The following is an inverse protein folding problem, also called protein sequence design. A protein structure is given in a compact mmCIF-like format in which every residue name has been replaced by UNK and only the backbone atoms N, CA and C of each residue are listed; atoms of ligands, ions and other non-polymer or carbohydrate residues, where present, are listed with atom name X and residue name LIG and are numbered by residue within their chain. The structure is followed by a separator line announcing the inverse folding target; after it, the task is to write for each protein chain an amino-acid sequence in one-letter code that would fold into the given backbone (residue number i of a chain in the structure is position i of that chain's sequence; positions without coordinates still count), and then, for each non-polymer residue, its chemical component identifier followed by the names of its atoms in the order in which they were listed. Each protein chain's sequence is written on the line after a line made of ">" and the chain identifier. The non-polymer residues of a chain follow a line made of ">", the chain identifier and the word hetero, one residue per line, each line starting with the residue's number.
data_IF_443119153131
#
_entry.id   IF_443119153131
#
_cell.length_a   1.000
_cell.length_b   1.000
_cell.length_c   1.000
_cell.angle_alpha   90.00
_cell.angle_beta   90.00
_cell.angle_gamma   90.00
#
_symmetry.space_group_name_H-M   'P 1'
#
loop_
_entity.id
_entity.type
_entity.pdbx_description
1 polymer ?
#
# COMPACT_ATOMS: atom_id res chain seq x y z
N UNK A 1 24.04 0.15 11.91
CA UNK A 1 23.85 0.86 13.34
C UNK A 1 24.52 1.56 13.82
N UNK A 2 26.04 1.26 13.82
CA UNK A 2 26.84 1.93 15.16
C UNK A 2 27.02 3.24 14.44
N UNK A 3 27.53 3.62 13.21
CA UNK A 3 27.37 5.07 12.73
C UNK A 3 26.55 5.76 13.03
N UNK A 4 24.78 4.98 12.90
CA UNK A 4 23.71 5.85 13.51
C UNK A 4 23.92 6.27 15.03
N UNK A 5 24.72 5.59 15.73
CA UNK A 5 24.69 5.30 17.50
C UNK A 5 25.52 6.30 17.16
N UNK A 6 26.64 6.37 16.56
CA UNK A 6 27.85 7.96 16.83
C UNK A 6 27.35 9.17 16.96
N UNK A 7 26.14 8.95 15.41
CA UNK A 7 25.72 10.34 15.77
C UNK A 7 24.98 10.95 16.59
N UNK A 8 24.32 9.50 16.71
CA UNK A 8 23.27 10.18 18.18
C UNK A 8 24.20 10.96 19.39
N UNK A 9 25.14 9.75 19.50
CA UNK A 9 25.88 10.09 20.70
C UNK A 9 26.82 11.47 21.15
N UNK A 10 27.21 11.96 19.79
CA UNK A 10 27.64 12.88 19.52
C UNK A 10 26.33 14.72 19.95
N UNK A 11 25.33 13.82 19.85
CA UNK A 11 24.23 14.91 19.83
C UNK A 11 23.95 14.68 21.27
N UNK A 12 23.84 13.78 21.54
CA UNK A 12 22.36 13.29 22.88
C UNK A 12 23.78 13.09 24.50
N UNK A 13 25.12 13.59 24.47
CA UNK A 13 25.64 13.42 25.55
C UNK A 13 25.67 12.08 26.30
N UNK A 14 26.07 12.20 27.63
CA UNK A 14 25.99 11.61 28.49
C UNK A 14 25.02 9.87 28.91
N UNK A 15 24.07 10.29 28.60
CA UNK A 15 22.65 9.52 28.22
C UNK A 15 22.72 8.64 27.01
N UNK A 16 23.72 9.05 25.96
CA UNK A 16 23.48 7.84 24.98
C UNK A 16 24.05 7.01 25.23
N UNK A 17 24.92 6.55 26.15
CA UNK A 17 25.39 5.11 26.67
C UNK A 17 24.51 4.47 27.11
N UNK A 18 22.96 4.46 27.57
CA UNK A 18 22.32 3.59 27.42
C UNK A 18 21.25 3.13 26.08
N UNK A 19 22.09 3.73 24.59
CA UNK A 19 20.89 3.14 23.63
C UNK A 19 21.90 2.02 23.22
N UNK A 20 20.98 1.07 22.40
CA UNK A 20 21.52 -0.22 21.94
C UNK A 20 22.22 -1.01 23.49
N UNK A 21 21.79 -0.27 24.88
CA UNK A 21 22.52 -1.79 25.84
C UNK A 21 21.72 -2.60 25.78
N UNK A 22 22.44 -4.11 26.28
CA UNK A 22 21.61 -5.19 25.54
C UNK A 22 21.31 -5.61 24.32
N UNK A 23 20.92 -5.09 23.28
CA UNK A 23 20.06 -5.01 22.01
C UNK A 23 21.00 -5.50 20.81
N UNK A 24 20.33 -6.49 19.33
CA UNK A 24 20.59 -6.43 18.97
C UNK A 24 20.29 -5.71 17.72
N UNK A 25 21.09 -5.39 16.38
CA UNK A 25 20.57 -4.90 15.63
C UNK A 25 19.17 -4.93 15.14
N UNK A 26 18.94 -5.87 14.78
CA UNK A 26 17.53 -6.41 14.48
C UNK A 26 16.40 -6.08 15.24
N UNK A 27 16.51 -5.75 16.59
CA UNK A 27 15.81 -5.19 17.44
C UNK A 27 15.34 -3.49 17.08
N UNK A 28 16.35 -3.10 17.12
CA UNK A 28 16.17 -1.46 16.05
C UNK A 28 15.70 -1.54 14.83
N UNK A 29 16.25 -2.20 13.94
CA UNK A 29 16.02 -2.06 12.40
C UNK A 29 14.63 -3.20 12.02
N UNK A 30 14.30 -3.79 12.96
CA UNK A 30 13.02 -4.80 12.63
C UNK A 30 11.96 -3.64 12.95
N UNK A 31 12.17 -3.19 14.16
CA UNK A 31 10.83 -2.54 14.98
C UNK A 31 10.30 -1.20 13.93
N UNK A 32 11.66 -0.72 13.93
CA UNK A 32 11.56 1.08 13.00
C UNK A 32 10.86 0.26 11.59
N UNK A 33 11.62 -0.78 11.03
CA UNK A 33 11.00 -0.84 9.81
C UNK A 33 8.94 -1.34 9.79
N UNK A 34 8.73 -2.23 10.96
CA UNK A 34 7.58 -2.02 11.30
C UNK A 34 6.43 -1.04 11.25
N UNK A 35 7.13 -0.16 11.84
CA UNK A 35 6.69 1.23 12.52
C UNK A 35 6.67 2.09 11.02
N UNK A 36 7.36 2.22 10.17
CA UNK A 36 7.73 2.52 9.29
C UNK A 36 5.88 2.00 7.60
N UNK A 37 6.34 0.37 7.93
CA UNK A 37 5.07 -0.10 7.31
C UNK A 37 3.46 0.04 8.33
N UNK A 38 3.49 0.22 8.95
CA UNK A 38 1.98 1.30 9.76
C UNK A 38 1.97 2.02 9.71
N UNK A 39 2.69 2.95 9.48
CA UNK A 39 2.54 4.18 9.24
C UNK A 39 2.02 4.77 7.31
N UNK A 40 3.11 3.98 6.91
CA UNK A 40 2.48 3.69 5.58
C UNK A 40 1.51 2.90 4.93
N UNK A 41 1.24 1.96 5.59
CA UNK A 41 -0.07 1.04 5.52
C UNK A 41 -1.56 2.18 5.91
N UNK A 42 -1.20 3.21 6.95
CA UNK A 42 -2.30 4.13 7.70
C UNK A 42 -2.56 5.03 6.27
N UNK A 43 -1.47 5.83 5.41
CA UNK A 43 -1.66 6.04 4.67
C UNK A 43 -1.85 5.85 3.25
N UNK A 44 -2.03 4.11 3.04
CA UNK A 44 -3.01 3.58 1.69
C UNK A 44 -4.32 3.09 2.09
N UNK A 45 -4.67 3.01 3.57
CA UNK A 45 -6.03 2.67 4.15
C UNK A 45 -6.72 3.67 3.77
N UNK A 46 -6.40 5.33 4.14
CA UNK A 46 -7.22 6.38 3.54
C UNK A 46 -7.24 6.46 2.51
N UNK A 47 -6.06 6.30 1.51
CA UNK A 47 -6.59 6.62 -0.47
C UNK A 47 -7.38 5.73 -0.47
N UNK A 48 -7.04 4.22 -0.33
CA UNK A 48 -8.37 3.17 -0.55
C UNK A 48 -9.91 3.57 -0.46
N UNK A 49 -9.65 4.24 1.22
CA UNK A 49 -11.21 4.72 1.27
C UNK A 49 -11.93 6.04 0.59
N UNK A 50 -11.10 6.70 0.17
CA UNK A 50 -11.33 7.78 -0.86
C UNK A 50 -11.78 7.74 -2.07
N UNK A 51 -10.95 5.95 -2.85
CA UNK A 51 -11.10 5.42 -3.86
C UNK A 51 -12.34 4.55 -3.99
N UNK A 52 -13.25 3.83 -2.29
CA UNK A 52 -14.30 3.53 -2.22
C UNK A 52 -15.56 4.37 -2.18
N UNK A 53 -15.37 5.85 -2.01
CA UNK A 53 -16.69 6.75 -1.70
C UNK A 53 -16.62 7.33 -3.06
N UNK A 54 -15.47 7.55 -4.16
CA UNK A 54 -15.47 7.71 -5.20
C UNK A 54 -15.87 6.79 -6.20
N UNK A 55 -15.72 4.95 -6.02
CA UNK A 55 -16.59 4.35 -7.36
C UNK A 55 -17.56 4.10 -6.70
N UNK A 56 -18.05 4.15 -5.25
CA UNK A 56 -19.67 4.28 -4.51
C UNK A 56 -20.60 5.20 -5.84
N UNK A 57 -19.82 6.59 -5.45
CA UNK A 57 -20.68 7.78 -6.02
C UNK A 57 -20.65 7.71 -7.82
N UNK A 58 -19.57 7.36 -8.09
CA UNK A 58 -20.18 6.66 -9.58
C UNK A 58 -20.54 5.90 -9.88
N UNK A 59 -20.56 4.61 -9.57
CA UNK A 59 -21.34 3.42 -9.47
C UNK A 59 -22.97 4.02 -9.40
N UNK A 60 -23.41 5.03 -8.55
CA UNK A 60 -24.76 4.94 -8.14
C UNK A 60 -25.02 6.40 -9.36
N UNK A 61 -24.52 7.21 -9.90
CA UNK A 61 -24.33 8.26 -10.98
C UNK A 61 -24.82 7.57 -12.29
N UNK A 62 -23.80 6.79 -12.33
CA UNK A 62 -24.06 5.94 -13.67
C UNK A 62 -25.06 4.41 -13.80
N UNK A 63 -25.49 4.59 -12.66
CA UNK A 63 -26.15 2.83 -12.92
C UNK A 63 -27.03 2.35 -13.77
N UNK A 64 -27.86 3.31 -14.70
CA UNK A 64 -28.23 3.46 -15.82
C UNK A 64 -27.59 4.09 -16.95
N UNK A 65 -26.72 4.19 -16.96
CA UNK A 65 -25.77 4.55 -18.16
C UNK A 65 -25.67 3.11 -19.42
N UNK A 66 -26.36 2.92 -19.73
CA UNK A 66 -26.03 1.66 -20.88
C UNK A 66 -24.83 1.84 -21.17
N UNK A 67 -23.89 0.54 -20.95
CA UNK A 67 -22.89 0.28 -21.57
C UNK A 67 -22.66 -1.00 -22.00
N UNK A 68 -21.54 -1.90 -23.52
CA UNK A 68 -22.15 -3.05 -23.96
C UNK A 68 -20.57 -3.56 -23.07
N UNK A 69 -21.26 -5.37 -22.17
CA UNK A 69 -20.57 -6.12 -21.36
C UNK A 69 -19.70 -6.49 -22.79
N UNK A 70 -18.39 -6.87 -22.59
CA UNK A 70 -17.47 -7.73 -23.56
C UNK A 70 -16.99 -9.12 -22.67
N UNK A 71 -16.42 -9.89 -23.15
CA UNK A 71 -16.06 -11.03 -22.85
C UNK A 71 -14.81 -11.38 -24.49
N UNK A 72 -13.73 -11.86 -23.41
CA UNK A 72 -12.73 -12.15 -24.98
C UNK A 72 -12.46 -10.46 -25.61
N UNK A 73 -12.48 -9.60 -25.27
CA UNK A 73 -12.73 -8.40 -26.30
C UNK A 73 -13.87 -7.89 -26.94
N UNK A 74 -14.95 -8.79 -26.95
CA UNK A 74 -15.99 -8.89 -28.18
C UNK A 74 -17.19 -8.94 -27.44
N UNK A 75 -17.98 -8.18 -28.22
CA UNK A 75 -19.47 -7.67 -27.23
C UNK A 75 -19.95 -8.87 -27.16
N UNK A 76 -20.71 -9.05 -26.06
CA UNK A 76 -21.65 -10.04 -25.61
C UNK A 76 -23.28 -9.69 -24.95
N UNK A 77 -23.24 -8.77 -24.09
CA UNK A 77 -24.41 -8.79 -23.30
C UNK A 77 -24.38 -6.55 -22.81
N UNK A 78 -25.56 -6.48 -23.20
CA UNK A 78 -25.67 -4.82 -22.50
C UNK A 78 -25.24 -5.20 -21.39
N UNK A 79 -24.75 -4.34 -20.62
CA UNK A 79 -25.33 -3.69 -19.19
C UNK A 79 -24.65 -2.70 -18.83
N UNK A 80 -24.78 -1.73 -17.47
CA UNK A 80 -24.25 -0.33 -17.30
C UNK A 80 -23.05 0.15 -16.71
N UNK A 81 -22.81 1.36 -16.94
CA UNK A 81 -21.32 1.58 -16.46
C UNK A 81 -21.32 1.40 -15.02
N UNK A 82 -22.55 1.90 -14.33
CA UNK A 82 -22.46 2.24 -12.91
C UNK A 82 -22.17 0.59 -12.34
N UNK A 83 -22.56 -0.94 -13.20
CA UNK A 83 -21.78 -2.06 -12.67
C UNK A 83 -20.82 -2.10 -12.76
N UNK A 84 -20.05 -1.84 -13.77
CA UNK A 84 -18.85 -2.17 -13.96
C UNK A 84 -17.95 -1.56 -13.01
N UNK A 85 -18.07 -0.41 -12.74
CA UNK A 85 -17.83 0.30 -11.30
C UNK A 85 -18.00 -0.53 -9.78
N UNK A 86 -19.57 -1.11 -9.70
CA UNK A 86 -19.47 -1.30 -8.87
C UNK A 86 -18.81 -3.18 -8.11
N UNK A 87 -18.09 -3.46 -9.50
CA UNK A 87 -17.27 -4.44 -9.49
C UNK A 87 -15.91 -4.16 -8.67
N UNK A 88 -15.42 -3.11 -9.30
CA UNK A 88 -14.31 -2.41 -9.14
C UNK A 88 -14.29 -1.98 -7.39
N UNK A 89 -15.50 -1.14 -6.76
CA UNK A 89 -15.74 -1.19 -5.78
C UNK A 89 -15.99 -2.12 -4.74
N UNK A 90 -16.23 -3.12 -4.87
CA UNK A 90 -16.09 -4.79 -4.25
C UNK A 90 -14.98 -5.35 -4.16
N UNK A 91 -14.20 -5.06 -5.33
CA UNK A 91 -12.95 -5.52 -5.21
C UNK A 91 -11.70 -4.62 -3.86
N UNK A 92 -11.87 -3.27 -4.38
CA UNK A 92 -11.33 -2.22 -3.31
C UNK A 92 -11.70 -2.53 -1.85
N UNK A 93 -13.22 -2.83 -1.59
CA UNK A 93 -13.75 -2.90 -0.32
C UNK A 93 -12.73 -4.37 0.14
N UNK A 94 -12.49 -5.22 -0.59
CA UNK A 94 -11.54 -6.19 -0.50
C UNK A 94 -10.39 -5.99 0.06
N UNK A 95 -9.79 -5.34 -0.57
CA UNK A 95 -8.36 -4.75 -0.60
C UNK A 95 -8.10 -4.12 0.37
N UNK A 96 -9.27 -3.04 1.00
CA UNK A 96 -9.15 -2.43 2.36
C UNK A 96 -9.34 -3.78 3.37
N UNK A 97 -9.86 -4.34 3.74
CA UNK A 97 -9.71 -5.75 4.19
C UNK A 97 -8.65 -6.40 5.02
N UNK A 98 -8.35 -6.84 3.61
CA UNK A 98 -6.50 -7.64 3.70
C UNK A 98 -5.62 -6.57 4.20
N UNK A 99 -5.63 -4.93 3.54
CA UNK A 99 -4.71 -3.76 3.83
C UNK A 99 -4.79 -3.47 5.51
N UNK A 100 -6.07 -3.96 6.27
CA UNK A 100 -6.60 -3.79 7.84
C UNK A 100 -5.77 -5.04 8.24
N UNK A 101 -5.94 -6.01 7.72
CA UNK A 101 -5.21 -7.05 8.65
C UNK A 101 -3.28 -7.38 7.98
N UNK A 102 -3.51 -7.00 7.29
CA UNK A 102 -1.73 -6.70 6.94
C UNK A 102 -0.90 -5.56 8.07
N UNK A 103 -1.85 -4.92 8.25
CA UNK A 103 -0.99 -3.73 9.00
C UNK A 103 -1.64 -4.08 10.32
N UNK A 104 -2.17 -5.08 11.10
CA UNK A 104 -2.74 -5.32 12.16
C UNK A 104 -1.48 -6.84 12.13
N UNK A 105 -1.35 -7.68 11.67
CA UNK A 105 -0.15 -8.76 11.39
C UNK A 105 1.35 -8.01 11.70
N UNK A 106 1.50 -6.47 10.75
CA UNK A 106 2.71 -6.37 10.65
C UNK A 106 3.53 -4.98 12.24
N UNK A 107 2.30 -5.00 12.85
CA UNK A 107 2.28 -4.05 13.89
C UNK A 107 3.15 -5.01 15.14
N UNK A 108 3.91 -5.34 15.03
CA UNK A 108 5.11 -6.37 16.04
C UNK A 108 6.40 -5.27 16.36
N UNK A 109 6.67 -5.64 17.72
CA UNK A 109 8.43 -4.97 17.97
C UNK A 109 8.90 -5.96 18.38
N UNK A 110 10.44 -6.86 18.43
CA UNK A 110 11.40 -7.12 19.71
C UNK A 110 12.28 -6.33 19.60
N UNK A 111 12.63 -6.52 21.27
CA UNK A 111 13.69 -5.91 21.95
C UNK A 111 14.10 -6.82 22.97
N UNK A 112 14.43 -7.82 22.32
CA UNK A 112 14.58 -9.15 23.25
C UNK A 112 16.31 -10.14 22.98
N UNK A 113 17.26 -9.05 22.42
CA UNK A 113 19.08 -9.10 22.27
C UNK A 113 18.80 -10.34 20.66
N UNK A 114 20.24 -10.32 21.14
CA UNK A 114 20.97 -11.14 19.97
C UNK A 114 20.81 -12.31 18.97
N UNK A 115 19.46 -13.17 20.22
CA UNK A 115 19.14 -14.31 20.10
C UNK A 115 17.03 -14.74 20.50
N UNK A 116 17.10 -13.63 21.09
CA UNK A 116 15.25 -13.39 21.20
C UNK A 116 15.43 -13.69 22.68
N UNK A 117 16.71 -14.12 23.58
CA UNK A 117 16.39 -14.48 25.07
C UNK A 117 16.57 -14.07 26.46
N UNK A 118 16.42 -12.37 25.77
CA UNK A 118 16.59 -11.36 27.03
C UNK A 118 18.31 -11.56 27.86
N UNK A 119 19.22 -12.09 27.37
CA UNK A 119 20.27 -12.37 28.32
C UNK A 119 20.82 -11.08 29.01
N UNK A 120 20.71 -10.13 28.00
CA UNK A 120 21.78 -8.48 28.30
C UNK A 120 20.16 -7.60 28.24
N UNK A 121 19.11 -7.55 28.23
CA UNK A 121 18.21 -6.79 28.32
C UNK A 121 16.76 -6.83 29.31
N UNK A 122 16.53 -6.04 30.01
CA UNK A 122 15.09 -6.09 30.86
C UNK A 122 13.85 -6.10 29.91
N UNK A 123 13.18 -7.54 30.08
CA UNK A 123 11.73 -7.80 29.38
C UNK A 123 11.51 -5.98 29.23
N UNK A 124 11.33 -5.93 30.59
CA UNK A 124 10.42 -4.65 30.59
C UNK A 124 10.63 -3.22 30.00
N UNK A 125 11.65 -3.42 29.26
CA UNK A 125 12.11 -2.50 28.08
C UNK A 125 11.10 -2.79 26.91
N UNK A 126 11.19 -3.74 26.43
CA UNK A 126 10.18 -4.06 25.41
C UNK A 126 8.66 -3.82 25.75
N UNK A 127 8.27 -3.77 26.68
CA UNK A 127 7.06 -3.76 27.22
C UNK A 127 6.85 -2.38 26.94
N UNK A 128 7.76 -1.65 27.30
CA UNK A 128 7.71 -0.26 27.63
C UNK A 128 7.86 0.74 26.27
N UNK A 129 8.85 -0.21 25.37
CA UNK A 129 8.91 0.02 23.75
C UNK A 129 7.43 -0.37 23.01
N UNK A 130 7.12 -1.48 23.39
CA UNK A 130 6.08 -1.36 22.53
C UNK A 130 4.49 -0.64 22.99
N UNK A 131 4.46 -0.26 23.90
CA UNK A 131 3.46 0.62 24.56
C UNK A 131 3.74 2.19 24.29
N UNK A 132 4.57 2.57 23.92
CA UNK A 132 5.06 3.65 23.46
C UNK A 132 4.92 4.27 21.90
N UNK A 133 5.43 2.78 21.40
CA UNK A 133 5.07 2.67 19.82
C UNK A 133 3.59 2.11 19.55
N UNK A 134 3.04 1.70 20.38
CA UNK A 134 1.77 1.42 19.95
C UNK A 134 1.65 0.07 18.76
N UNK A 135 2.62 -0.80 19.27
CA UNK A 135 2.98 -2.35 18.75
C UNK A 135 2.52 -3.57 20.03
N UNK A 136 2.21 -4.74 19.08
CA UNK A 136 2.62 -5.98 19.56
C UNK A 136 3.84 -6.09 19.79
N UNK A 137 4.11 -7.29 21.55
CA UNK A 137 5.54 -8.06 21.42
C UNK A 137 5.63 -9.11 20.35
N UNK A 138 6.58 -9.42 19.27
CA UNK A 138 6.41 -10.46 19.13
C UNK A 138 6.10 -11.67 20.39
N UNK A 139 5.60 -12.42 19.90
CA UNK A 139 5.36 -13.75 21.19
C UNK A 139 6.86 -14.66 21.51
N UNK A 140 7.42 -14.77 19.99
CA UNK A 140 8.71 -15.50 19.96
C UNK A 140 9.86 -15.00 19.01
N UNK A 141 10.67 -14.52 19.22
CA UNK A 141 11.52 -13.77 18.28
C UNK A 141 12.90 -14.70 18.27
N UNK A 142 13.70 -14.94 17.22
CA UNK A 142 15.47 -15.07 17.48
C UNK A 142 16.22 -13.59 17.10
N UNK A 143 16.78 -13.64 16.54
CA UNK A 143 18.07 -12.70 15.77
C UNK A 143 16.66 -11.42 15.62
N UNK A 144 15.99 -11.81 14.85
CA UNK A 144 15.07 -10.83 13.80
C UNK A 144 13.63 -11.39 14.28
N UNK A 145 13.01 -10.82 13.34
CA UNK A 145 11.21 -10.71 13.81
C UNK A 145 10.80 -12.05 12.55
N UNK A 146 9.87 -12.59 12.54
CA UNK A 146 9.58 -13.66 11.45
C UNK A 146 9.08 -12.89 10.06
N UNK A 147 9.62 -13.95 9.15
CA UNK A 147 9.69 -12.65 8.18
C UNK A 147 8.23 -12.92 7.23
N UNK A 148 7.20 -13.74 7.87
CA UNK A 148 6.17 -14.05 7.13
C UNK A 148 5.10 -13.18 7.16
N UNK A 149 5.03 -12.29 8.67
CA UNK A 149 4.44 -10.89 8.34
C UNK A 149 5.00 -10.12 7.28
N UNK A 150 6.19 -10.00 7.20
CA UNK A 150 6.28 -8.79 5.82
C UNK A 150 6.15 -9.62 4.57
N UNK A 151 6.27 -10.54 4.45
CA UNK A 151 5.86 -11.63 3.16
C UNK A 151 4.07 -10.90 3.41
N UNK A 152 3.16 -11.51 3.95
CA UNK A 152 2.23 -10.90 3.94
C UNK A 152 1.59 -9.83 3.81
N UNK A 153 2.45 -8.68 4.53
CA UNK A 153 2.18 -6.83 3.90
C UNK A 153 2.59 -7.20 2.53
N UNK A 154 3.75 -7.00 1.95
CA UNK A 154 4.27 -7.29 1.04
C UNK A 154 3.35 -7.91 -0.07
N UNK A 155 2.64 -9.27 -0.08
CA UNK A 155 1.84 -9.75 -1.18
C UNK A 155 0.38 -8.99 -0.84
N UNK A 156 0.26 -8.29 -0.11
CA UNK A 156 -1.48 -7.50 -0.07
C UNK A 156 -0.89 -6.14 -0.90
N UNK A 157 0.49 -5.34 -0.77
CA UNK A 157 0.21 -4.42 -1.95
C UNK A 157 0.31 -4.78 -2.87
N UNK A 158 1.06 -5.75 -3.93
CA UNK A 158 0.99 -6.77 -4.65
C UNK A 158 -0.63 -7.06 -5.13
N UNK A 159 -1.60 -7.40 -4.43
CA UNK A 159 -3.07 -7.55 -4.88
C UNK A 159 -3.06 -6.24 -5.11
N UNK A 160 -2.88 -5.28 -4.20
CA UNK A 160 -3.72 -3.74 -4.28
C UNK A 160 -3.38 -2.98 -5.42
N UNK A 161 -1.84 -3.40 -5.56
CA UNK A 161 -1.53 -2.40 -7.34
C UNK A 161 -1.89 -3.72 -8.09
N UNK A 162 -2.21 -4.85 -8.31
CA UNK A 162 -2.56 -5.25 -9.45
C UNK A 162 -4.59 -5.09 -9.79
N UNK A 163 -5.04 -4.21 -8.77
CA UNK A 163 -6.56 -3.81 -8.54
C UNK A 163 -6.16 -2.59 -9.05
N UNK A 164 -5.51 -1.94 -8.91
CA UNK A 164 -5.25 -0.40 -9.75
C UNK A 164 -4.99 -0.86 -11.32
N UNK A 165 -4.13 -1.48 -11.64
CA UNK A 165 -3.53 -2.02 -12.71
C UNK A 165 -4.89 -2.39 -13.61
N UNK A 166 -5.49 -3.23 -13.23
CA UNK A 166 -7.00 -3.51 -13.32
C UNK A 166 -8.13 -2.51 -14.11
N UNK A 167 -8.21 -1.70 -12.84
CA UNK A 167 -9.22 -0.20 -13.11
C UNK A 167 -8.28 0.89 -14.48
N UNK A 168 -6.46 1.00 -14.24
CA UNK A 168 -6.19 1.37 -15.20
C UNK A 168 -6.17 0.87 -16.84
N UNK A 169 -6.11 -0.50 -16.52
CA UNK A 169 -5.64 -1.39 -18.02
C UNK A 169 -7.62 -1.35 -18.56
N UNK A 170 -8.57 -1.18 -18.24
CA UNK A 170 -9.90 -0.82 -18.56
C UNK A 170 -10.36 0.21 -18.75
N UNK A 171 -10.15 1.52 -18.44
CA UNK A 171 -9.86 2.86 -18.53
C UNK A 171 -9.29 3.30 -20.13
N UNK A 172 -7.96 2.69 -19.80
CA UNK A 172 -7.58 2.58 -20.97
C UNK A 172 -8.09 1.81 -22.33
N UNK A 173 -8.50 0.65 -22.03
CA UNK A 173 -9.30 0.23 -23.31
C UNK A 173 -10.65 0.97 -23.73
N UNK A 174 -11.41 1.75 -22.97
CA UNK A 174 -12.66 2.24 -23.13
C UNK A 174 -12.00 3.54 -23.87
N UNK A 175 -11.23 4.34 -23.40
CA UNK A 175 -10.85 5.04 -24.34
C UNK A 175 -9.92 5.12 -25.50
N UNK A 176 -9.61 3.76 -25.95
CA UNK A 176 -9.38 3.60 -27.49
C UNK A 176 -10.28 4.62 -28.20
N UNK A 177 -9.61 4.69 -29.86
CA UNK A 177 -10.35 5.43 -30.54
C UNK A 177 -12.01 4.53 -31.80
N UNK A 178 -11.45 3.07 -31.21
CA UNK A 178 -12.02 2.03 -31.98
C UNK A 178 -13.51 2.41 -31.05
N UNK A 179 -13.28 2.43 -29.81
CA UNK A 179 -14.46 2.37 -28.43
C UNK A 179 -14.80 3.38 -28.04
N UNK A 180 -14.25 4.00 -27.48
CA UNK A 180 -14.54 5.48 -27.36
C UNK A 180 -15.80 5.81 -26.36
N UNK A 181 -15.61 4.57 -25.55
CA UNK A 181 -16.95 5.32 -24.22
C UNK A 181 -16.90 5.59 -23.28
N UNK A 182 -14.97 5.63 -23.05
CA UNK A 182 -14.78 6.81 -22.26
C UNK A 182 -13.45 7.56 -22.49
N UNK A 183 -13.21 8.69 -21.25
CA UNK A 183 -12.09 9.74 -21.38
C UNK A 183 -12.01 9.85 -19.89
N UNK A 184 -10.15 10.03 -19.75
CA UNK A 184 -9.90 10.40 -18.69
C UNK A 184 -10.13 12.15 -18.98
N UNK A 185 -9.48 12.94 -17.57
CA UNK A 185 -10.58 14.09 -17.15
C UNK A 185 -8.99 14.54 -18.09
N UNK A 186 -9.26 15.86 -19.09
CA UNK A 186 -8.55 16.34 -19.91
C UNK A 186 -8.62 17.83 -19.12
N UNK A 187 -7.59 18.53 -18.52
CA UNK A 187 -7.47 20.34 -18.37
C UNK A 187 -7.56 20.66 -19.17
N UNK A 188 -8.25 22.16 -19.25
CA UNK A 188 -7.57 23.18 -20.04
C UNK A 188 -6.52 23.25 -20.86
N UNK A 189 -5.29 23.55 -19.66
CA UNK A 189 -4.48 23.86 -20.43
C UNK A 189 -3.51 22.80 -20.57
N UNK A 190 -3.77 21.68 -20.11
CA UNK A 190 -2.98 19.90 -20.83
C UNK A 190 -2.79 20.00 -21.96
N UNK A 191 -2.07 19.83 -22.73
CA UNK A 191 -1.66 19.55 -23.89
C UNK A 191 -1.06 18.02 -24.42
N UNK A 192 -2.05 18.09 -25.57
CA UNK A 192 -2.10 16.83 -25.89
C UNK A 192 -0.60 16.01 -26.33
N UNK A 193 -0.32 15.60 -27.31
CA UNK A 193 0.73 15.08 -28.10
C UNK A 193 1.49 16.40 -28.76
N UNK A 194 2.46 16.60 -28.63
CA UNK A 194 3.47 18.28 -28.94
C UNK A 194 3.17 17.91 -30.40
N UNK A 195 3.41 16.66 -31.53
CA UNK A 195 2.52 16.98 -33.09
C UNK A 195 1.05 17.24 -33.41
N UNK A 196 0.47 16.25 -32.66
CA UNK A 196 -0.92 16.15 -32.76
C UNK A 196 -1.96 16.93 -31.46
N UNK A 197 -2.35 18.07 -31.17
CA UNK A 197 -2.91 18.75 -30.27
C UNK A 197 -4.17 18.07 -29.96
N UNK A 198 -5.15 17.67 -30.75
CA UNK A 198 -6.46 17.22 -30.63
C UNK A 198 -6.34 15.27 -29.76
N UNK A 199 -4.72 14.97 -29.95
CA UNK A 199 -4.51 13.35 -28.87
C UNK A 199 -4.48 13.40 -27.87
N UNK A 200 -5.54 12.92 -26.94
CA UNK A 200 -5.87 12.73 -25.84
C UNK A 200 -5.44 11.44 -25.28
N UNK A 201 -3.96 11.22 -24.63
CA UNK A 201 -3.19 10.17 -24.47
C UNK A 201 -3.81 10.15 -22.91
N UNK A 202 -4.02 8.72 -22.36
CA UNK A 202 -4.60 8.43 -21.10
C UNK A 202 -3.01 7.95 -19.98
N UNK A 203 -2.44 9.12 -20.37
CA UNK A 203 -1.34 9.22 -19.30
C UNK A 203 -1.19 8.66 -18.12
N UNK A 204 -2.11 9.16 -17.13
CA UNK A 204 -2.66 8.92 -15.77
C UNK A 204 -2.80 6.80 -15.46
N UNK A 205 -3.73 6.76 -16.57
CA UNK A 205 -4.00 5.16 -16.44
C UNK A 205 -2.71 4.42 -17.54
N UNK A 206 -1.65 4.77 -18.09
CA UNK A 206 -0.79 4.03 -18.59
C UNK A 206 0.32 4.13 -17.42
N UNK A 207 0.46 5.29 -16.59
CA UNK A 207 1.51 5.46 -15.42
C UNK A 207 1.07 4.76 -14.63
N UNK A 208 -0.06 4.62 -14.35
CA UNK A 208 -0.69 3.46 -13.00
C UNK A 208 -0.27 2.39 -13.50
N UNK A 209 -0.61 1.54 -14.76
CA UNK A 209 0.07 0.46 -14.86
C UNK A 209 1.37 0.41 -15.21
N UNK A 210 2.34 1.37 -15.38
CA UNK A 210 3.71 0.84 -15.16
C UNK A 210 4.28 0.81 -13.80
N UNK A 211 4.11 1.36 -12.53
CA UNK A 211 3.56 1.89 -11.24
C UNK A 211 3.10 0.55 -10.66
N UNK A 212 1.82 0.11 -11.09
CA UNK A 212 1.68 -1.06 -10.36
C UNK A 212 2.40 -2.88 -10.43
N UNK A 213 3.00 -2.49 -11.85
CA UNK A 213 4.25 -3.82 -12.26
C UNK A 213 5.10 -3.43 -11.58
N UNK A 214 5.58 -2.34 -11.35
CA UNK A 214 6.72 -1.90 -10.13
C UNK A 214 6.76 -2.79 -8.64
N UNK A 215 5.35 -2.46 -8.51
CA UNK A 215 4.90 -2.68 -6.68
C UNK A 215 5.12 -4.19 -6.89
N UNK A 216 4.74 -5.20 -7.86
CA UNK A 216 4.67 -6.22 -7.81
C UNK A 216 6.44 -7.09 -8.20
N UNK A 217 7.05 -6.48 -9.04
CA UNK A 217 7.97 -7.29 -8.96
C UNK A 217 8.69 -6.84 -7.73
#
# INVERSE_FOLDING_TARGET
>A
VIAFLTSITEKAGIKARYLHQGMTSSDVLDTSLNIQLVQSGKILLNDIDQILKILKRQAKKYKYTPCIGRSHGIHAEPITFGLKLASFYEEFKRNRKRLVDAIEEISTCAISGAVGTFANINPNVEKHVAKKLSLKIEPISTQVIPRDRHAFYFSVLGIIAGSVERVAIEIRHLQRTEVNELQEYFSKDQKGSSAMPHKKNPILSENLTGLARMVRS
#
